data_IF_840250088015
#
_entry.id   IF_840250088015
#
_cell.length_a   1.000
_cell.length_b   1.000
_cell.length_c   1.000
_cell.angle_alpha   90.00
_cell.angle_beta   90.00
_cell.angle_gamma   90.00
#
_symmetry.space_group_name_H-M   'P 1'
#
loop_
_entity.id
_entity.type
_entity.pdbx_description
1 polymer ?
#
# COMPACT_ATOMS: atom_id res chain seq x y z
N UNK A 1 6.45 -9.83 0.53
CA UNK A 1 5.18 -9.81 -0.11
C UNK A 1 4.55 -9.24 -0.89
N UNK A 2 5.02 -7.66 -0.76
CA UNK A 2 4.84 -7.14 -2.21
C UNK A 2 5.18 -7.41 -3.35
N UNK A 3 6.86 -7.78 -3.14
CA UNK A 3 7.61 -8.04 -4.48
C UNK A 3 6.82 -9.71 -5.06
N UNK A 4 6.44 -10.56 -4.42
CA UNK A 4 5.35 -11.60 -5.52
C UNK A 4 4.19 -10.75 -5.38
N UNK A 5 3.38 -10.17 -4.96
CA UNK A 5 2.42 -9.50 -5.74
C UNK A 5 2.40 -8.26 -6.62
N UNK A 6 3.28 -8.06 -6.81
CA UNK A 6 3.82 -6.98 -8.04
C UNK A 6 4.47 -8.04 -9.04
N UNK A 7 5.38 -9.14 -8.72
CA UNK A 7 5.32 -10.44 -9.88
C UNK A 7 3.58 -10.72 -10.65
N UNK A 8 2.80 -11.32 -9.74
CA UNK A 8 1.57 -11.90 -9.82
C UNK A 8 0.88 -10.79 -10.51
N UNK A 9 1.29 -9.59 -10.57
CA UNK A 9 0.18 -8.59 -10.95
C UNK A 9 0.83 -8.15 -12.77
N UNK A 10 2.56 -8.32 -13.17
CA UNK A 10 3.01 -8.59 -14.32
C UNK A 10 2.67 -9.73 -15.03
N UNK A 11 2.09 -10.73 -14.27
CA UNK A 11 1.80 -12.06 -14.93
C UNK A 11 -0.11 -12.30 -15.41
N UNK A 12 -0.18 -11.54 -14.71
CA UNK A 12 -2.02 -11.34 -14.65
C UNK A 12 -2.45 -9.57 -14.74
N UNK A 13 -2.31 -9.06 -16.07
CA UNK A 13 -2.38 -7.92 -16.73
C UNK A 13 -4.02 -7.67 -16.48
N UNK A 14 -4.31 -6.78 -15.33
CA UNK A 14 -6.00 -6.90 -15.56
C UNK A 14 -6.08 -5.12 -14.88
N UNK A 15 -6.48 -4.07 -16.02
CA UNK A 15 -6.32 -2.62 -16.15
C UNK A 15 -5.02 -1.88 -15.86
N UNK A 16 -4.93 -0.27 -16.55
CA UNK A 16 -4.00 0.27 -16.33
C UNK A 16 -2.90 -0.13 -16.91
N UNK A 17 -1.85 0.67 -16.48
CA UNK A 17 -0.13 0.47 -16.99
C UNK A 17 0.30 -0.47 -16.48
N UNK A 18 0.56 -1.83 -17.08
CA UNK A 18 1.00 -2.96 -16.45
C UNK A 18 2.08 -3.06 -15.37
N UNK A 19 3.63 -2.09 -16.28
CA UNK A 19 4.65 -1.78 -15.85
C UNK A 19 4.72 -0.78 -14.55
N UNK A 20 4.24 0.05 -14.54
CA UNK A 20 4.14 1.11 -13.44
C UNK A 20 3.04 0.46 -12.45
N UNK A 21 2.58 0.04 -12.00
CA UNK A 21 1.57 -0.78 -11.32
C UNK A 21 2.07 -1.90 -10.89
N UNK A 22 2.67 -2.75 -11.87
CA UNK A 22 3.35 -3.94 -11.15
C UNK A 22 4.80 -2.88 -9.98
N UNK A 23 5.67 -2.23 -10.37
CA UNK A 23 6.69 -1.64 -9.74
C UNK A 23 6.13 -1.03 -8.49
N UNK A 24 5.12 -0.05 -8.95
CA UNK A 24 4.48 0.11 -7.61
C UNK A 24 4.18 -0.42 -6.44
N UNK A 25 3.29 -1.74 -6.99
CA UNK A 25 2.96 -2.67 -5.89
C UNK A 25 4.46 -3.56 -5.20
N UNK A 26 5.46 -3.26 -5.81
CA UNK A 26 6.58 -4.15 -5.24
C UNK A 26 7.39 -3.39 -4.46
N UNK A 27 7.57 -2.12 -4.83
CA UNK A 27 8.00 -1.29 -3.93
C UNK A 27 7.41 -0.35 -2.89
N UNK A 28 6.10 -0.35 -2.77
CA UNK A 28 5.04 0.19 -1.87
C UNK A 28 5.52 -1.30 -0.66
N UNK A 29 5.18 -2.39 -1.37
CA UNK A 29 5.45 -3.56 -0.02
C UNK A 29 6.61 -3.73 0.45
N UNK A 30 7.57 -3.11 -0.30
CA UNK A 30 8.89 -3.19 0.23
C UNK A 30 9.35 -2.29 1.16
N UNK A 31 9.08 -0.96 1.12
CA UNK A 31 8.78 -0.05 2.35
C UNK A 31 7.85 -0.18 2.92
N UNK A 32 6.88 -0.84 2.88
CA UNK A 32 6.31 -1.47 4.18
C UNK A 32 6.74 -2.30 5.05
N UNK A 33 7.53 -3.46 4.48
CA UNK A 33 8.09 -4.33 5.06
C UNK A 33 9.28 -3.47 6.01
N UNK A 34 10.24 -2.86 5.01
CA UNK A 34 11.04 -2.18 5.52
C UNK A 34 10.60 -1.39 7.18
N UNK A 35 9.42 -0.60 6.95
CA UNK A 35 8.84 0.36 8.08
C UNK A 35 8.07 -0.23 8.90
N UNK A 36 7.53 -1.63 8.61
CA UNK A 36 7.12 -2.07 9.99
C UNK A 36 7.83 -3.59 10.18
N UNK A 37 8.50 -4.18 9.75
CA UNK A 37 9.68 -5.02 10.15
C UNK A 37 10.67 -4.29 11.54
N UNK A 38 10.92 -3.28 11.03
CA UNK A 38 11.81 -2.43 12.64
C UNK A 38 11.23 -2.79 13.83
N UNK A 39 12.25 -3.39 14.81
CA UNK A 39 11.65 -3.32 16.27
C UNK A 39 11.19 -2.40 17.16
N UNK A 40 11.71 -0.98 16.47
CA UNK A 40 11.12 0.33 17.43
C UNK A 40 10.39 0.46 16.79
N UNK A 41 9.78 0.17 15.99
CA UNK A 41 8.09 0.56 15.18
C UNK A 41 6.62 -0.29 15.94
N UNK A 42 7.09 -1.21 17.00
CA UNK A 42 5.96 -2.04 17.72
C UNK A 42 5.11 -1.42 17.77
N UNK A 43 3.74 -1.57 17.51
CA UNK A 43 2.82 -1.01 17.41
C UNK A 43 1.77 -1.13 19.04
N UNK A 44 2.75 -2.33 19.43
CA UNK A 44 2.29 -2.73 20.88
C UNK A 44 3.37 -2.10 22.24
N UNK A 45 4.40 -1.64 21.79
CA UNK A 45 5.01 -0.67 22.57
C UNK A 45 4.73 0.55 22.65
N UNK A 46 4.18 1.28 21.76
CA UNK A 46 3.39 2.92 21.60
C UNK A 46 2.30 2.54 22.44
N UNK A 47 2.39 3.53 23.83
CA UNK A 47 1.22 3.79 24.86
C UNK A 47 0.16 4.30 24.17
N UNK A 48 0.12 5.69 23.25
CA UNK A 48 -0.81 6.51 23.02
C UNK A 48 -1.34 6.06 21.61
N UNK A 49 -2.40 6.70 21.60
CA UNK A 49 -3.12 6.57 19.83
C UNK A 49 -2.61 7.74 19.35
N UNK A 50 -2.33 8.86 19.97
CA UNK A 50 -2.08 10.21 18.88
C UNK A 50 -0.80 9.39 17.91
N UNK A 51 0.38 8.90 19.00
CA UNK A 51 1.25 8.27 18.11
C UNK A 51 1.26 6.72 17.15
N UNK A 52 0.44 5.85 17.36
CA UNK A 52 -0.17 5.22 16.56
C UNK A 52 -0.68 5.88 15.18
N UNK A 53 -1.50 6.63 15.51
CA UNK A 53 -2.05 7.71 14.33
C UNK A 53 -0.97 8.20 13.15
N UNK A 54 -0.32 8.74 14.07
CA UNK A 54 0.75 9.62 13.03
C UNK A 54 1.46 8.57 12.53
N UNK A 55 1.65 7.03 13.47
CA UNK A 55 2.65 6.59 12.23
C UNK A 55 2.09 5.78 11.31
N UNK A 56 0.58 5.85 11.47
CA UNK A 56 -0.30 5.37 10.51
C UNK A 56 0.14 6.28 9.10
N UNK A 57 -0.27 7.51 9.26
CA UNK A 57 -0.50 8.78 8.44
C UNK A 57 1.08 8.69 7.89
N UNK A 58 2.42 8.56 8.82
CA UNK A 58 3.64 8.92 8.52
C UNK A 58 3.99 7.59 7.41
N UNK A 59 3.66 6.60 7.58
CA UNK A 59 3.93 5.60 7.06
C UNK A 59 2.91 5.26 5.66
N UNK A 60 1.63 5.45 5.47
CA UNK A 60 0.81 6.04 4.61
C UNK A 60 1.32 6.88 3.22
N UNK A 61 1.93 8.10 4.01
CA UNK A 61 2.39 8.80 3.24
C UNK A 61 3.83 8.46 2.43
N UNK A 62 4.41 7.80 2.83
CA UNK A 62 6.06 7.59 2.48
C UNK A 62 5.60 6.39 1.73
N UNK A 63 5.29 5.48 2.01
CA UNK A 63 4.56 4.50 0.79
C UNK A 63 4.19 4.91 -0.31
N UNK A 64 3.61 5.62 -0.34
CA UNK A 64 2.97 6.00 -1.15
C UNK A 64 3.58 7.04 -2.78
N UNK A 65 4.45 7.97 -1.29
CA UNK A 65 4.91 9.40 -2.22
C UNK A 65 6.91 8.18 -2.84
N UNK A 66 7.11 7.59 -2.16
CA UNK A 66 8.32 6.80 -2.76
C UNK A 66 7.78 5.55 -3.62
N UNK A 67 6.77 5.30 -3.14
CA UNK A 67 6.51 4.27 -4.36
C UNK A 67 6.44 4.79 -5.85
N UNK A 68 5.67 6.25 -5.90
CA UNK A 68 5.33 6.90 -6.91
C UNK A 68 6.94 7.58 -7.46
N UNK A 69 7.51 7.87 -7.23
CA UNK A 69 9.16 8.83 -7.14
C UNK A 69 9.73 7.24 -7.62
N UNK A 70 9.65 6.25 -7.45
CA UNK A 70 10.36 4.75 -7.99
C UNK A 70 9.97 4.85 -9.16
N UNK A 71 8.62 4.64 -9.37
CA UNK A 71 8.01 4.20 -10.52
C UNK A 71 7.93 5.46 -11.42
N UNK A 72 8.10 6.73 -11.52
CA UNK A 72 8.46 7.86 -12.76
C UNK A 72 9.71 7.68 -12.57
N UNK A 73 11.30 7.03 -12.40
CA UNK A 73 12.17 6.79 -12.10
C UNK A 73 12.53 5.61 -13.40
N UNK A 74 11.65 4.29 -12.71
CA UNK A 74 11.62 2.88 -12.90
C UNK A 74 11.07 2.59 -14.43
N UNK A 75 10.34 3.26 -14.99
CA UNK A 75 9.21 3.21 -15.40
C UNK A 75 10.14 3.54 -16.86
N UNK A 76 11.13 4.99 -16.74
CA UNK A 76 11.46 5.19 -18.51
C UNK A 76 12.68 3.90 -18.73
N UNK A 77 13.36 3.63 -17.13
CA UNK A 77 14.23 3.10 -17.47
C UNK A 77 13.91 1.58 -18.57
N UNK A 78 12.98 0.84 -17.99
CA UNK A 78 12.47 -0.13 -18.41
C UNK A 78 11.82 -0.48 -19.48
N UNK A 79 11.23 0.56 -19.60
CA UNK A 79 10.19 1.27 -21.62
C UNK A 79 11.29 1.37 -22.31
N UNK A 80 12.80 1.52 -21.82
CA UNK A 80 13.82 2.36 -22.81
C UNK A 80 13.99 3.35 -23.30
N UNK A 81 12.98 4.67 -22.43
CA UNK A 81 12.64 5.33 -22.57
C UNK A 81 13.82 6.29 -22.73
N UNK A 82 13.35 8.25 -23.14
CA UNK A 82 14.25 9.05 -22.28
C UNK A 82 14.13 9.32 -20.75
N UNK A 83 14.70 9.19 -20.00
CA UNK A 83 14.54 9.94 -18.92
C UNK A 83 14.52 11.37 -18.27
N UNK A 84 13.66 12.44 -17.95
CA UNK A 84 14.28 13.29 -17.87
C UNK A 84 13.69 14.20 -16.35
N UNK A 85 15.49 14.28 -15.82
CA UNK A 85 15.06 15.15 -14.79
C UNK A 85 14.01 16.36 -14.29
N UNK A 86 13.86 17.43 -14.75
CA UNK A 86 12.68 18.33 -15.40
C UNK A 86 11.33 17.62 -15.10
N UNK A 87 10.99 16.30 -15.97
CA UNK A 87 9.85 15.94 -15.94
C UNK A 87 9.43 15.55 -14.14
N UNK A 88 10.27 14.42 -13.81
CA UNK A 88 10.12 14.29 -12.22
C UNK A 88 9.91 15.82 -11.72
N UNK A 89 10.91 16.27 -11.51
CA UNK A 89 10.72 17.75 -10.62
C UNK A 89 9.42 18.25 -11.16
N UNK A 90 8.37 18.67 -12.33
CA UNK A 90 7.24 18.72 -12.55
C UNK A 90 6.26 18.06 -11.78
N UNK A 91 6.63 16.83 -11.56
CA UNK A 91 5.32 16.00 -11.27
C UNK A 91 5.42 16.19 -10.12
N UNK A 92 6.47 16.20 -8.68
CA UNK A 92 6.85 15.99 -7.69
C UNK A 92 5.64 16.96 -6.72
N UNK A 93 5.55 17.89 -7.23
CA UNK A 93 4.55 18.96 -6.23
C UNK A 93 3.11 18.20 -6.27
N UNK A 94 2.64 17.37 -7.21
CA UNK A 94 1.39 16.52 -7.82
C UNK A 94 1.54 15.43 -6.72
N UNK A 95 2.76 14.22 -6.76
CA UNK A 95 2.93 13.36 -5.56
C UNK A 95 3.21 13.49 -4.43
N UNK A 96 3.64 14.79 -3.82
CA UNK A 96 3.80 15.28 -2.41
C UNK A 96 2.30 15.64 -1.94
N UNK A 97 1.82 16.14 -3.15
CA UNK A 97 0.02 16.76 -2.77
C UNK A 97 -0.63 15.30 -2.18
N UNK A 98 -0.74 14.28 -3.41
CA UNK A 98 -2.18 13.22 -3.40
C UNK A 98 -1.29 11.81 -2.01
N UNK A 99 -0.20 12.22 -2.22
CA UNK A 99 0.35 11.33 -1.00
C UNK A 99 0.03 11.55 0.12
N UNK A 100 -0.84 12.70 0.44
CA UNK A 100 -1.15 13.00 1.68
C UNK A 100 -2.50 12.68 1.97
N UNK A 101 -3.47 12.31 1.03
CA UNK A 101 -4.60 11.67 0.67
C UNK A 101 -4.33 10.03 1.48
N UNK A 102 -3.03 9.42 0.94
CA UNK A 102 -2.60 8.67 1.06
C UNK A 102 -2.05 8.32 2.86
N UNK A 103 -1.50 9.35 3.11
CA UNK A 103 -1.02 9.46 4.01
C UNK A 103 -2.43 9.45 5.38
N UNK A 104 -3.54 9.88 5.41
CA UNK A 104 -4.92 9.99 5.79
C UNK A 104 -5.57 8.92 5.78
N UNK A 105 -5.30 7.93 4.41
CA UNK A 105 -5.76 6.77 4.26
C UNK A 105 -5.39 5.41 5.44
N UNK A 106 -3.57 5.99 5.39
CA UNK A 106 -2.88 5.36 6.24
C UNK A 106 -3.13 5.52 7.51
N UNK A 107 -3.46 6.59 8.11
CA UNK A 107 -4.10 6.47 9.61
C UNK A 107 -5.35 5.87 9.49
N UNK A 108 -6.37 5.83 8.97
CA UNK A 108 -7.47 5.39 9.01
C UNK A 108 -7.59 3.82 9.46
N UNK A 109 -6.70 3.53 8.12
CA UNK A 109 -6.26 1.66 7.68
C UNK A 109 -6.00 1.45 9.56
N UNK A 110 -4.70 1.93 10.35
CA UNK A 110 -4.15 1.72 11.48
C UNK A 110 -5.13 1.74 12.74
N UNK A 111 -6.37 2.54 13.08
CA UNK A 111 -7.28 2.97 13.42
C UNK A 111 -7.94 1.68 13.44
N UNK A 112 -8.70 1.89 12.17
CA UNK A 112 -9.36 0.07 11.54
C UNK A 112 -8.67 -1.15 12.34
N UNK A 113 -7.69 -1.35 11.75
CA UNK A 113 -6.30 -2.57 12.63
C UNK A 113 -6.69 -2.60 14.03
N UNK A 114 -6.19 -1.57 15.05
CA UNK A 114 -6.64 -1.46 16.54
C UNK A 114 -7.95 -1.76 16.88
N UNK A 115 -9.16 -1.22 15.97
CA UNK A 115 -10.55 -1.60 16.40
C UNK A 115 -11.19 -3.13 16.27
N UNK A 116 -10.33 -4.28 15.63
CA UNK A 116 -10.23 -4.92 15.98
C UNK A 116 -10.13 -5.87 16.76
N UNK A 117 -10.78 -6.53 17.81
CA UNK A 117 -10.60 -7.02 19.06
C UNK A 117 -9.33 -8.08 18.86
N UNK A 118 -8.38 -7.97 19.64
CA UNK A 118 -7.52 -9.22 19.64
C UNK A 118 -7.78 -10.72 19.68
N UNK A 119 -8.77 -10.86 20.41
CA UNK A 119 -9.33 -12.27 20.48
C UNK A 119 -9.84 -13.09 18.57
N UNK A 120 -9.86 -11.74 18.01
CA UNK A 120 -10.82 -12.12 16.55
C UNK A 120 -9.92 -13.08 15.64
N UNK A 121 -8.30 -12.65 15.85
CA UNK A 121 -7.68 -13.41 15.27
C UNK A 121 -7.55 -15.22 15.75
N UNK A 122 -7.78 -15.23 16.94
CA UNK A 122 -8.00 -16.63 17.69
C UNK A 122 -9.24 -17.12 17.27
N UNK A 123 -10.42 -16.35 16.79
CA UNK A 123 -11.96 -17.19 16.76
C UNK A 123 -12.18 -17.06 14.85
N UNK A 124 -11.32 -16.74 14.39
CA UNK A 124 -10.69 -17.01 12.82
C UNK A 124 -10.11 -17.72 12.51
N UNK A 125 -8.95 -18.21 13.57
CA UNK A 125 -8.01 -19.93 13.07
C UNK A 125 -9.16 -20.83 13.32
N UNK A 126 -10.29 -20.45 14.36
CA UNK A 126 -11.55 -21.41 14.53
C UNK A 126 -12.38 -21.38 13.69
N UNK A 127 -12.61 -20.14 12.86
CA UNK A 127 -13.59 -20.06 12.30
C UNK A 127 -13.74 -21.35 10.91
N UNK A 128 -14.81 -21.77 10.48
CA UNK A 128 -15.29 -22.38 10.00
C UNK A 128 -14.70 -21.90 8.26
N UNK A 129 -13.66 -23.14 6.99
CA UNK A 129 -12.97 -22.41 6.10
C UNK A 129 -14.53 -21.68 5.26
N UNK A 130 -15.56 -21.83 5.18
CA UNK A 130 -16.76 -21.72 5.08
C UNK A 130 -16.85 -20.06 4.94
N UNK A 131 -16.45 -19.31 6.24
CA UNK A 131 -16.89 -17.81 6.39
C UNK A 131 -16.05 -17.18 5.77
N UNK A 132 -14.67 -17.22 5.83
CA UNK A 132 -13.75 -17.13 5.94
C UNK A 132 -13.26 -16.85 4.28
N UNK A 133 -12.93 -17.91 3.62
CA UNK A 133 -12.90 -17.60 1.93
C UNK A 133 -13.82 -16.52 0.92
N UNK A 134 -15.51 -16.36 1.55
CA UNK A 134 -16.86 -15.57 1.05
C UNK A 134 -15.75 -14.25 1.45
N UNK A 135 -15.50 -13.79 2.89
CA UNK A 135 -15.05 -12.71 3.33
C UNK A 135 -14.28 -12.23 2.69
N UNK A 136 -12.88 -12.52 2.68
CA UNK A 136 -11.85 -12.89 1.79
C UNK A 136 -12.16 -12.01 -0.01
N UNK A 137 -12.81 -13.26 -0.47
CA UNK A 137 -13.22 -12.77 -1.89
C UNK A 137 -14.45 -11.06 -1.76
N UNK A 138 -14.81 -11.34 -0.60
CA UNK A 138 -16.04 -10.05 -0.99
C UNK A 138 -15.19 -8.59 -0.74
N UNK A 139 -14.41 -8.65 0.23
CA UNK A 139 -13.38 -7.46 0.43
C UNK A 139 -12.44 -7.30 -0.81
N UNK A 140 -11.69 -8.76 -1.56
CA UNK A 140 -11.30 -8.61 -2.49
C UNK A 140 -11.99 -7.78 -3.48
N UNK A 141 -13.27 -8.26 -4.06
CA UNK A 141 -14.06 -7.79 -5.23
C UNK A 141 -14.40 -6.19 -5.10
N UNK A 142 -14.49 -5.78 -3.75
CA UNK A 142 -15.31 -3.91 -3.68
C UNK A 142 -13.80 -3.69 -3.55
N UNK A 143 -12.47 -4.37 -3.11
CA UNK A 143 -11.50 -3.73 -3.18
C UNK A 143 -10.89 -2.90 -5.10
N UNK A 144 -11.45 -4.37 -5.72
CA UNK A 144 -11.67 -4.10 -7.33
C UNK A 144 -12.76 -2.97 -7.92
N UNK A 145 -13.77 -3.41 -7.28
CA UNK A 145 -14.46 -2.39 -7.48
C UNK A 145 -14.14 -0.72 -7.32
N UNK A 146 -13.41 -0.28 -5.92
CA UNK A 146 -12.75 0.90 -6.00
C UNK A 146 -11.86 1.34 -7.03
N UNK A 147 -11.01 0.58 -7.12
CA UNK A 147 -9.86 0.69 -8.25
C UNK A 147 -10.68 1.05 -9.88
N UNK A 148 -11.28 0.70 -10.09
CA UNK A 148 -12.08 0.33 -11.37
C UNK A 148 -13.06 1.53 -11.31
N UNK A 149 -13.56 2.36 -10.25
CA UNK A 149 -13.80 3.48 -10.33
C UNK A 149 -13.44 4.83 -10.40
N UNK A 150 -12.41 4.61 -9.59
CA UNK A 150 -11.53 5.56 -9.51
C UNK A 150 -10.43 6.14 -10.69
N UNK A 151 -9.92 4.73 -11.52
CA UNK A 151 -9.02 4.78 -13.24
C UNK A 151 -10.04 4.99 -13.88
#
# INVERSE_FOLDING_TARGET
MGLVAGLLKYIHPVGGCMLCSAIAIAFEGMIFEMIWYSPRMDINSMKRIDVKLSMGIISGYAIYAVGYIITQILTPVAASAPFYLSDLLNVMPKILSTSTIAGLAGGLTIMAVLSVPHDMASRITGAKKEVYYPAVSLISVICWIGIVILS
#
